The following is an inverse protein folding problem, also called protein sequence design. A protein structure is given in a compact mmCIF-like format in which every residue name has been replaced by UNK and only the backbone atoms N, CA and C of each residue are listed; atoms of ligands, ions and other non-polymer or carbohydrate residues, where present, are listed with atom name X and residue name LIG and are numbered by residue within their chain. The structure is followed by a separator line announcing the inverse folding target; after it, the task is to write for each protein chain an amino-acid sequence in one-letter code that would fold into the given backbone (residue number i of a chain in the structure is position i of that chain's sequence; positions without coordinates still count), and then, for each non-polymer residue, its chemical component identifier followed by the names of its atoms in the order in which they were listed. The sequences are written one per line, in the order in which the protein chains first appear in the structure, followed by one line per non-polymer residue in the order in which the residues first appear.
data_IF_662732422225
#
_entry.id   IF_662732422225
#
_cell.length_a   1.000
_cell.length_b   1.000
_cell.length_c   1.000
_cell.angle_alpha   90.00
_cell.angle_beta   90.00
_cell.angle_gamma   90.00
#
_symmetry.space_group_name_H-M   'P 1'
#
loop_
_entity.id
_entity.type
_entity.pdbx_description
1 polymer ?
#
# COMPACT_ATOMS: atom_id res chain seq x y z
N UNK A 1 45.75 6.37 24.24
CA UNK A 1 44.62 6.00 25.15
C UNK A 1 43.40 4.72 24.00
N UNK A 2 43.05 5.44 23.13
CA UNK A 2 42.12 4.38 22.43
C UNK A 2 42.56 3.64 21.73
N UNK A 3 43.98 3.34 20.81
CA UNK A 3 44.81 2.58 20.40
C UNK A 3 44.94 1.54 20.80
N UNK A 4 44.69 1.10 21.92
CA UNK A 4 45.51 -0.07 22.87
C UNK A 4 44.22 -0.82 23.47
N UNK A 5 42.67 -0.20 22.98
CA UNK A 5 41.24 -1.32 22.79
C UNK A 5 40.80 -2.15 22.08
N UNK A 6 41.30 -1.16 20.93
CA UNK A 6 41.54 -1.80 19.54
C UNK A 6 42.03 -2.92 19.20
N UNK A 7 43.70 -2.68 19.68
CA UNK A 7 44.55 -3.65 19.53
C UNK A 7 44.26 -5.07 20.16
N UNK A 8 43.65 -4.81 21.56
CA UNK A 8 43.12 -5.88 22.50
C UNK A 8 41.77 -6.67 21.83
N UNK A 9 41.01 -5.87 21.42
CA UNK A 9 39.56 -6.19 20.56
C UNK A 9 40.42 -7.11 19.25
N UNK A 10 40.94 -6.86 18.40
CA UNK A 10 41.61 -7.27 17.33
C UNK A 10 42.66 -9.02 17.76
N UNK A 11 43.13 -8.91 19.04
CA UNK A 11 43.72 -10.09 19.51
C UNK A 11 42.61 -11.14 19.79
N UNK A 12 42.00 -10.58 20.82
CA UNK A 12 40.24 -11.83 21.18
C UNK A 12 39.86 -11.90 19.86
N UNK A 13 39.75 -11.40 18.75
CA UNK A 13 39.23 -11.73 17.44
C UNK A 13 39.89 -13.16 16.78
N UNK A 14 41.49 -12.86 16.72
CA UNK A 14 42.14 -14.07 16.47
C UNK A 14 42.48 -14.81 17.32
N UNK A 15 42.09 -15.11 18.62
CA UNK A 15 42.08 -15.84 19.76
C UNK A 15 40.64 -16.97 19.49
N UNK A 16 39.88 -15.88 19.19
CA UNK A 16 38.32 -17.16 18.61
C UNK A 16 39.00 -17.72 17.51
N UNK A 17 39.41 -17.23 16.47
CA UNK A 17 39.30 -17.36 15.14
C UNK A 17 40.29 -18.81 15.17
N UNK A 18 41.01 -18.39 16.32
CA UNK A 18 42.42 -19.80 16.07
C UNK A 18 41.71 -21.03 16.87
N UNK A 19 40.34 -21.06 17.58
CA UNK A 19 39.86 -22.00 18.41
C UNK A 19 38.52 -22.46 17.66
N UNK A 20 38.54 -21.97 15.93
CA UNK A 20 37.40 -22.55 15.30
C UNK A 20 38.70 -24.16 15.11
N UNK A 21 37.86 -25.65 14.58
CA UNK A 21 38.40 -26.84 14.29
C UNK A 21 38.68 -26.52 12.71
N UNK A 22 40.16 -26.44 12.48
CA UNK A 22 40.62 -26.74 11.10
C UNK A 22 40.32 -27.84 10.92
N UNK A 23 40.06 -28.51 9.07
CA UNK A 23 39.07 -29.60 8.59
C UNK A 23 40.03 -30.75 8.42
N UNK A 24 41.23 -30.64 8.78
CA UNK A 24 42.78 -31.09 8.53
C UNK A 24 43.54 -31.18 9.51
N UNK A 25 43.21 -32.29 10.18
CA UNK A 25 44.43 -33.72 10.36
C UNK A 25 43.70 -34.66 10.71
N UNK A 26 43.33 -35.58 10.11
CA UNK A 26 42.78 -37.40 10.86
C UNK A 26 43.85 -37.56 11.89
N UNK A 27 43.06 -38.28 13.22
CA UNK A 27 43.06 -40.27 13.12
C UNK A 27 42.51 -40.88 14.87
N UNK A 28 41.55 -41.35 14.77
CA UNK A 28 40.94 -42.01 15.29
C UNK A 28 41.08 -42.00 17.15
N UNK A 29 40.45 -41.90 18.32
CA UNK A 29 39.15 -43.15 18.73
C UNK A 29 37.39 -42.95 18.48
N UNK A 30 37.16 -43.15 17.69
CA UNK A 30 35.15 -43.96 18.05
C UNK A 30 34.50 -43.73 19.26
N UNK A 31 33.46 -43.06 19.38
CA UNK A 31 32.35 -43.31 19.74
C UNK A 31 30.94 -42.74 18.73
N UNK A 32 30.56 -43.70 18.52
CA UNK A 32 30.14 -43.53 17.04
C UNK A 32 28.74 -42.74 17.32
N UNK A 33 28.78 -41.33 16.23
CA UNK A 33 27.53 -41.53 16.05
C UNK A 33 27.42 -40.65 14.22
N UNK A 34 27.10 -41.86 13.26
CA UNK A 34 27.02 -42.15 12.56
C UNK A 34 26.83 -40.80 11.68
N UNK A 35 27.49 -40.15 10.57
CA UNK A 35 27.52 -39.02 9.77
C UNK A 35 26.93 -39.71 8.48
N UNK A 36 25.15 -39.80 8.42
CA UNK A 36 24.94 -40.46 7.45
C UNK A 36 24.28 -38.91 6.84
N UNK A 37 25.09 -39.00 5.76
CA UNK A 37 24.70 -37.82 4.73
C UNK A 37 23.36 -37.85 3.48
N UNK A 38 22.73 -38.01 4.86
CA UNK A 38 21.12 -38.07 4.25
C UNK A 38 20.74 -36.88 3.82
N UNK A 39 20.62 -36.70 2.09
CA UNK A 39 19.60 -36.86 1.44
C UNK A 39 18.80 -35.74 1.22
N UNK A 40 18.63 -35.35 2.07
CA UNK A 40 17.30 -34.03 2.51
C UNK A 40 17.69 -32.67 3.17
N UNK A 41 17.81 -31.81 2.17
CA UNK A 41 18.04 -30.15 2.79
C UNK A 41 16.71 -29.88 3.44
N UNK A 42 16.35 -30.43 4.69
CA UNK A 42 15.29 -30.08 5.54
C UNK A 42 15.81 -30.02 7.03
N UNK A 43 16.37 -29.00 7.61
CA UNK A 43 16.74 -28.91 8.93
C UNK A 43 15.28 -29.10 10.06
N UNK A 44 15.41 -29.18 10.99
CA UNK A 44 14.19 -29.53 12.16
C UNK A 44 14.49 -27.80 12.99
N UNK A 45 13.57 -27.42 12.71
CA UNK A 45 13.75 -26.19 14.26
C UNK A 45 13.60 -26.34 15.34
N UNK A 46 14.35 -25.98 15.81
CA UNK A 46 14.69 -26.52 17.27
C UNK A 46 13.89 -25.82 18.44
N UNK A 47 12.56 -25.92 18.46
CA UNK A 47 11.56 -25.44 19.58
C UNK A 47 11.85 -25.67 20.91
N UNK A 48 12.30 -26.63 21.01
CA UNK A 48 13.20 -26.48 22.41
C UNK A 48 14.12 -25.90 23.40
N UNK A 49 13.88 -24.94 23.98
CA UNK A 49 14.53 -23.79 24.74
C UNK A 49 15.43 -24.44 25.25
N UNK A 50 16.73 -24.22 24.98
CA UNK A 50 18.11 -25.12 25.86
C UNK A 50 18.13 -24.17 26.87
N UNK A 51 18.05 -24.81 27.79
CA UNK A 51 18.18 -23.72 29.24
C UNK A 51 19.31 -23.32 29.92
N UNK A 52 20.64 -23.40 28.75
CA UNK A 52 21.88 -23.02 29.15
C UNK A 52 22.36 -21.65 30.30
N UNK A 53 23.40 -21.69 30.94
CA UNK A 53 23.60 -20.77 31.66
C UNK A 53 24.02 -19.55 31.14
N UNK A 54 23.98 -19.25 29.87
CA UNK A 54 24.18 -17.66 28.96
C UNK A 54 22.72 -17.51 29.31
N UNK A 55 21.70 -18.82 28.75
CA UNK A 55 20.48 -17.75 28.49
C UNK A 55 19.53 -17.60 29.67
N UNK A 56 20.03 -18.21 30.92
CA UNK A 56 19.70 -18.24 32.36
C UNK A 56 19.86 -16.55 32.59
N UNK A 57 20.80 -16.14 32.48
CA UNK A 57 21.30 -14.68 32.44
C UNK A 57 20.87 -13.79 31.91
N UNK A 58 21.00 -13.96 30.20
CA UNK A 58 19.97 -12.94 29.51
C UNK A 58 18.71 -13.05 30.11
N UNK A 59 18.05 -14.00 30.48
CA UNK A 59 16.63 -14.28 31.24
C UNK A 59 16.43 -13.01 32.17
N UNK A 60 17.68 -13.33 32.98
CA UNK A 60 17.88 -12.42 34.53
C UNK A 60 18.13 -10.84 34.29
N UNK A 61 18.73 -10.84 33.14
CA UNK A 61 18.92 -8.83 33.12
C UNK A 61 17.64 -8.90 32.16
N UNK A 62 16.71 -10.06 31.31
CA UNK A 62 15.38 -9.62 31.03
C UNK A 62 14.39 -8.69 32.09
N UNK A 63 14.07 -7.32 32.21
CA UNK A 63 13.45 -7.32 33.25
C UNK A 63 12.02 -6.86 32.53
N UNK A 64 10.81 -6.76 33.49
CA UNK A 64 9.78 -7.11 33.30
C UNK A 64 9.11 -6.42 32.24
N UNK A 65 10.06 -5.20 31.69
CA UNK A 65 9.10 -3.94 30.90
C UNK A 65 9.75 -5.13 29.72
N UNK A 66 10.93 -5.65 29.11
CA UNK A 66 11.31 -6.58 27.85
C UNK A 66 9.95 -7.54 27.57
N UNK A 67 9.24 -8.21 28.23
CA UNK A 67 8.20 -9.19 28.46
C UNK A 67 7.03 -8.11 27.66
N UNK A 68 6.95 -7.01 28.44
CA UNK A 68 5.53 -6.24 28.15
C UNK A 68 6.04 -6.31 26.73
N UNK A 69 6.96 -5.40 26.72
CA UNK A 69 7.33 -5.55 25.00
C UNK A 69 6.96 -6.63 23.72
N UNK A 70 7.47 -7.62 24.23
CA UNK A 70 7.54 -8.45 23.18
C UNK A 70 6.26 -9.10 22.90
N UNK A 71 5.21 -8.94 23.98
CA UNK A 71 3.64 -9.18 24.08
C UNK A 71 3.18 -8.51 23.63
N UNK A 72 3.59 -6.59 23.34
CA UNK A 72 2.66 -5.68 22.76
C UNK A 72 3.10 -5.99 21.68
N UNK A 73 4.23 -6.56 21.14
CA UNK A 73 4.86 -6.27 19.54
C UNK A 73 3.88 -7.46 19.20
N UNK A 74 3.38 -8.62 19.40
CA UNK A 74 3.05 -10.00 19.11
C UNK A 74 1.58 -9.50 18.62
N UNK A 75 0.80 -8.52 19.59
CA UNK A 75 -0.23 -7.90 19.51
C UNK A 75 -0.53 -7.16 18.31
N UNK A 76 0.14 -6.13 18.51
CA UNK A 76 0.63 -5.16 17.34
C UNK A 76 0.35 -5.56 15.99
N UNK A 77 1.78 -6.87 15.77
CA UNK A 77 1.56 -7.82 14.37
C UNK A 77 0.24 -8.49 14.39
N UNK A 78 -0.25 -8.85 15.20
CA UNK A 78 -1.66 -9.68 14.95
C UNK A 78 -3.00 -9.00 14.64
N UNK A 79 -2.61 -7.59 14.82
CA UNK A 79 -4.12 -6.83 14.64
C UNK A 79 -3.44 -6.26 13.22
N UNK A 80 -2.42 -5.78 12.88
CA UNK A 80 -2.32 -5.68 11.56
C UNK A 80 -2.66 -6.62 10.14
N UNK A 81 -2.58 -7.96 11.01
CA UNK A 81 -3.10 -9.20 10.04
C UNK A 81 -4.74 -9.15 9.73
N UNK A 82 -5.16 -9.04 11.29
CA UNK A 82 -6.76 -8.89 11.38
C UNK A 82 -7.33 -7.69 10.69
N UNK A 83 -6.30 -6.35 10.59
CA UNK A 83 -7.01 -5.41 9.45
C UNK A 83 -6.67 -6.38 8.19
N UNK A 84 -5.89 -6.82 7.18
CA UNK A 84 -5.60 -6.88 6.36
C UNK A 84 -6.69 -8.48 5.66
N UNK A 85 -6.82 -9.04 6.63
CA UNK A 85 -7.67 -10.04 6.27
C UNK A 85 -9.10 -9.63 6.43
N UNK A 86 -9.67 -7.99 7.19
CA UNK A 86 -11.04 -7.55 7.34
C UNK A 86 -11.21 -6.87 5.57
N UNK A 87 -9.87 -7.09 5.03
CA UNK A 87 -10.04 -5.26 3.90
C UNK A 87 -9.80 -6.76 2.72
N UNK A 88 -9.40 -7.91 2.56
CA UNK A 88 -9.47 -9.24 1.67
C UNK A 88 -10.55 -9.34 2.26
N UNK A 89 -11.45 -9.42 3.12
CA UNK A 89 -12.78 -10.64 2.99
C UNK A 89 -14.21 -9.51 2.15
N UNK A 90 -13.78 -7.70 2.94
CA UNK A 90 -14.50 -7.20 2.01
C UNK A 90 -14.37 -7.23 0.60
N UNK A 91 -13.41 -6.99 0.11
CA UNK A 91 -13.00 -7.12 -1.77
C UNK A 91 -13.56 -8.63 -2.13
N UNK A 92 -13.39 -9.73 -0.98
CA UNK A 92 -13.70 -10.67 -1.93
C UNK A 92 -14.94 -10.83 -2.09
N UNK A 93 -16.09 -10.51 -0.85
CA UNK A 93 -17.46 -10.91 -0.55
C UNK A 93 -18.14 -9.99 -1.07
N UNK A 94 -17.88 -8.89 -0.89
CA UNK A 94 -18.62 -7.72 -1.22
C UNK A 94 -18.54 -6.46 -2.22
N UNK A 95 -17.22 -6.98 -2.98
CA UNK A 95 -16.95 -6.44 -4.77
C UNK A 95 -16.04 -7.08 -5.08
N UNK A 96 -15.77 -8.00 -5.90
CA UNK A 96 -15.01 -8.88 -6.80
C UNK A 96 -13.96 -7.88 -7.24
N UNK A 97 -15.17 -7.27 -7.94
CA UNK A 97 -14.49 -6.23 -8.52
C UNK A 97 -13.71 -4.89 -9.00
N UNK A 98 -13.65 -4.37 -7.43
CA UNK A 98 -12.83 -3.98 -6.62
C UNK A 98 -11.06 -4.38 -6.45
N UNK A 99 -10.99 -5.29 -6.78
CA UNK A 99 -9.46 -5.90 -6.57
C UNK A 99 -8.48 -5.30 -7.69
N UNK A 100 -7.38 -4.82 -7.13
CA UNK A 100 -5.93 -4.43 -7.62
C UNK A 100 -6.36 -2.88 -8.10
N UNK A 101 -5.39 -2.21 -8.98
CA UNK A 101 -5.60 -0.58 -8.82
C UNK A 101 -6.85 -0.28 -9.91
N UNK A 102 -7.29 -0.87 -10.38
CA UNK A 102 -8.92 -0.24 -11.52
C UNK A 102 -8.36 0.07 -12.49
N UNK A 103 -6.79 0.84 -12.73
CA UNK A 103 -6.54 1.52 -13.92
C UNK A 103 -6.61 0.71 -15.45
N UNK A 104 -6.11 -0.84 -15.37
CA UNK A 104 -6.44 -1.22 -16.25
C UNK A 104 -7.82 -1.58 -16.95
N UNK A 105 -8.95 -1.44 -15.69
CA UNK A 105 -10.37 -1.89 -15.70
C UNK A 105 -10.73 -0.72 -16.73
N UNK A 106 -10.24 1.08 -15.92
CA UNK A 106 -10.68 2.02 -17.05
C UNK A 106 -10.72 2.40 -18.25
N UNK A 107 -9.18 1.65 -18.32
CA UNK A 107 -8.27 1.80 -19.65
C UNK A 107 -9.14 0.90 -20.66
N UNK A 108 -9.93 -0.18 -20.73
CA UNK A 108 -10.67 -1.04 -20.90
C UNK A 108 -12.19 -0.55 -21.44
N UNK A 109 -12.54 0.48 -20.27
CA UNK A 109 -13.79 0.78 -20.02
C UNK A 109 -13.91 2.06 -21.18
N UNK A 110 -12.49 2.82 -21.29
CA UNK A 110 -12.51 4.06 -22.20
C UNK A 110 -12.10 3.67 -23.66
N UNK A 111 -11.64 2.34 -23.96
CA UNK A 111 -11.65 1.58 -25.29
C UNK A 111 -12.50 1.51 -25.83
N UNK A 112 -13.60 1.11 -25.06
CA UNK A 112 -15.39 0.85 -25.43
C UNK A 112 -15.30 -0.56 -25.05
N UNK A 113 -14.57 -1.14 -23.81
CA UNK A 113 -15.32 -2.41 -23.26
C UNK A 113 -15.55 -2.04 -21.82
N UNK A 114 -17.25 -2.85 -22.30
CA UNK A 114 -17.95 -2.82 -21.09
C UNK A 114 -18.09 -3.37 -20.01
N UNK A 115 -17.08 -4.06 -18.96
CA UNK A 115 -16.81 -4.84 -18.18
C UNK A 115 -17.97 -4.83 -16.96
N UNK A 116 -18.56 -5.62 -16.84
CA UNK A 116 -19.95 -5.57 -16.11
C UNK A 116 -19.46 -5.15 -14.27
N UNK A 117 -20.07 -4.56 -13.39
CA UNK A 117 -19.70 -3.76 -12.48
C UNK A 117 -18.50 -2.96 -11.85
N UNK A 118 -17.92 -2.95 -12.52
CA UNK A 118 -16.78 -1.56 -12.39
C UNK A 118 -16.91 -0.56 -12.06
N UNK A 119 -17.83 0.49 -12.38
CA UNK A 119 -18.45 1.79 -12.49
C UNK A 119 -19.21 1.40 -11.18
N UNK A 120 -19.84 0.40 -10.37
CA UNK A 120 -20.90 0.38 -9.50
C UNK A 120 -20.37 0.93 -8.01
N UNK A 121 -21.66 1.56 -7.30
CA UNK A 121 -21.61 2.12 -6.02
C UNK A 121 -20.88 0.99 -5.28
N UNK A 122 -21.41 0.04 -5.25
CA UNK A 122 -20.40 -1.12 -4.93
C UNK A 122 -19.32 -1.19 -4.56
N UNK A 123 -18.22 -1.17 -6.11
CA UNK A 123 -17.50 -1.01 -5.79
C UNK A 123 -16.67 -0.21 -5.75
N UNK A 124 -17.02 1.14 -5.72
CA UNK A 124 -16.80 2.46 -5.04
C UNK A 124 -16.51 1.98 -3.37
N UNK A 125 -17.27 1.46 -2.81
CA UNK A 125 -17.56 1.30 -1.33
C UNK A 125 -16.26 0.25 -0.83
N UNK A 126 -16.28 -1.18 -1.42
CA UNK A 126 -15.13 -1.72 -1.28
C UNK A 126 -13.72 -1.45 -1.76
N UNK A 127 -13.68 -0.85 -2.81
CA UNK A 127 -12.34 0.17 -3.48
C UNK A 127 -11.66 1.22 -2.18
N UNK A 128 -12.74 1.49 -1.49
CA UNK A 128 -12.07 2.81 -0.61
C UNK A 128 -12.22 2.28 0.78
N UNK A 129 -12.72 0.52 1.40
CA UNK A 129 -12.08 0.46 2.33
C UNK A 129 -11.41 -0.61 2.44
N UNK A 130 -11.54 -1.33 1.07
CA UNK A 130 -10.28 -2.43 0.94
C UNK A 130 -9.02 -1.76 0.88
N UNK A 131 -8.70 -0.67 0.00
CA UNK A 131 -7.71 0.31 0.08
C UNK A 131 -7.08 0.94 1.54
N UNK A 132 -7.99 1.40 2.35
CA UNK A 132 -7.83 1.65 3.43
C UNK A 132 -7.39 0.62 4.33
N UNK A 133 -8.15 -0.74 4.79
CA UNK A 133 -7.57 -1.25 5.14
C UNK A 133 -5.77 -2.18 4.58
N UNK A 134 -5.91 -2.08 3.10
CA UNK A 134 -4.39 -2.87 2.66
C UNK A 134 -2.97 -1.73 3.05
N UNK A 135 -3.46 -0.52 2.85
CA UNK A 135 -2.32 0.47 3.26
C UNK A 135 -2.33 0.50 4.74
N UNK A 136 -3.70 0.65 5.90
CA UNK A 136 -2.90 0.87 7.21
C UNK A 136 -2.49 -0.82 7.44
N UNK A 137 -3.12 -1.76 7.34
CA UNK A 137 -2.36 -3.10 7.48
C UNK A 137 -0.80 -3.25 7.50
N UNK A 138 -0.22 -2.84 6.20
CA UNK A 138 1.07 -2.36 6.08
C UNK A 138 1.60 -2.96 4.46
N UNK A 139 0.57 -3.75 4.04
CA UNK A 139 1.12 -4.38 2.81
C UNK A 139 1.95 -2.96 1.87
N UNK A 140 2.56 -3.62 0.51
CA UNK A 140 3.63 -3.19 -0.30
C UNK A 140 2.96 -2.51 -0.92
N UNK A 141 1.74 -1.62 -0.32
CA UNK A 141 0.45 -1.41 -1.88
C UNK A 141 0.41 0.23 -1.55
N UNK A 142 0.19 1.14 -2.89
CA UNK A 142 0.20 2.24 -2.82
C UNK A 142 -1.62 2.72 -2.86
N UNK A 143 -1.87 3.82 -2.38
CA UNK A 143 -3.36 4.86 -2.26
C UNK A 143 -3.53 5.39 -3.87
N UNK A 144 -2.54 5.39 -4.84
CA UNK A 144 -2.82 6.50 -5.72
C UNK A 144 -3.32 5.60 -7.02
N UNK A 145 -3.19 4.59 -7.40
CA UNK A 145 -3.97 3.70 -8.50
C UNK A 145 -5.28 3.48 -8.07
N UNK A 146 -5.80 3.08 -7.00
CA UNK A 146 -7.28 2.98 -6.48
C UNK A 146 -8.11 4.63 -6.20
N UNK A 147 -6.86 5.34 -6.13
CA UNK A 147 -7.54 6.90 -6.24
C UNK A 147 -8.63 7.44 -7.45
N UNK A 148 -7.42 6.57 -8.60
CA UNK A 148 -7.66 7.09 -9.97
C UNK A 148 -9.08 6.32 -10.33
N UNK A 149 -9.07 5.27 -9.71
CA UNK A 149 -10.56 4.14 -10.31
C UNK A 149 -11.71 4.76 -9.36
N UNK A 150 -11.64 5.10 -8.23
CA UNK A 150 -12.75 6.31 -7.24
C UNK A 150 -13.24 7.25 -7.99
N UNK A 151 -12.56 8.13 -8.57
CA UNK A 151 -12.84 9.06 -9.06
C UNK A 151 -13.60 9.02 -10.32
N UNK A 152 -12.66 7.66 -11.12
CA UNK A 152 -13.88 7.09 -12.42
C UNK A 152 -15.13 6.77 -11.87
N UNK A 153 -15.41 6.25 -10.50
CA UNK A 153 -16.78 5.50 -10.22
C UNK A 153 -17.36 6.81 -9.86
N UNK A 154 -17.25 7.55 -9.30
CA UNK A 154 -17.92 9.19 -8.83
C UNK A 154 -18.45 9.72 -9.81
N UNK A 155 -17.33 10.01 -11.10
CA UNK A 155 -17.87 10.55 -12.25
C UNK A 155 -18.80 9.87 -12.95
N UNK A 156 -18.59 8.27 -13.16
CA UNK A 156 -19.81 7.60 -13.35
C UNK A 156 -21.27 7.65 -13.03
N UNK A 157 -21.27 7.45 -11.59
CA UNK A 157 -22.20 7.55 -10.87
C UNK A 157 -22.85 8.89 -10.96
N UNK A 158 -22.45 9.85 -10.81
CA UNK A 158 -22.86 11.41 -11.12
C UNK A 158 -23.41 11.70 -12.50
N UNK A 159 -22.85 11.19 -13.32
CA UNK A 159 -23.30 11.15 -14.89
C UNK A 159 -24.57 10.55 -15.43
N UNK A 160 -24.72 9.62 -14.51
CA UNK A 160 -25.97 8.29 -14.35
C UNK A 160 -27.28 9.02 -13.25
N UNK A 161 -26.82 9.82 -12.94
CA UNK A 161 -27.94 10.29 -11.83
C UNK A 161 -28.01 9.78 -10.74
N UNK A 162 -27.09 8.66 -10.15
CA UNK A 162 -27.34 7.86 -9.36
C UNK A 162 -27.04 5.99 -9.97
N UNK A 163 -27.22 5.21 -8.15
CA UNK A 163 -27.38 3.60 -8.68
C UNK A 163 -28.46 3.30 -8.84
N UNK A 164 -28.21 2.65 -10.77
CA UNK A 164 -29.69 1.53 -10.91
C UNK A 164 -30.40 0.66 -10.08
N UNK A 165 -28.87 0.30 -8.98
CA UNK A 165 -29.34 -0.79 -8.06
C UNK A 165 -30.13 -0.51 -6.81
N UNK A 166 -29.82 0.94 -6.75
CA UNK A 166 -30.74 1.47 -4.91
C UNK A 166 -31.83 2.39 -5.58
N UNK A 167 -32.54 2.15 -7.31
CA UNK A 167 -33.61 3.01 -7.57
C UNK A 167 -33.41 4.86 -6.92
N UNK A 168 -32.17 4.67 -6.64
CA UNK A 168 -31.83 6.38 -5.70
C UNK A 168 -31.19 7.25 -7.87
N UNK A 169 -32.74 7.11 -8.30
CA UNK A 169 -32.26 8.16 -9.87
C UNK A 169 -32.87 9.30 -9.46
N UNK A 170 -32.00 9.97 -9.19
CA UNK A 170 -32.80 11.37 -9.14
C UNK A 170 -32.76 11.96 -11.16
N UNK A 171 -33.63 12.32 -10.94
CA UNK A 171 -34.29 12.72 -13.10
C UNK A 171 -33.44 13.88 -13.17
N UNK A 172 -32.73 14.90 -11.93
CA UNK A 172 -32.39 16.24 -12.38
C UNK A 172 -30.74 15.86 -12.31
N UNK A 173 -30.14 14.58 -12.09
CA UNK A 173 -28.88 14.24 -12.11
C UNK A 173 -28.55 13.37 -13.70
N UNK A 174 -29.66 13.08 -14.27
CA UNK A 174 -29.92 12.23 -15.60
C UNK A 174 -29.37 13.27 -16.97
N UNK A 175 -28.75 13.95 -16.26
CA UNK A 175 -28.19 14.51 -18.02
C UNK A 175 -27.75 14.64 -19.09
N UNK A 176 -26.58 13.10 -18.64
CA UNK A 176 -25.75 12.44 -19.84
C UNK A 176 -26.66 10.95 -19.87
N UNK A 177 -27.16 11.09 -21.08
CA UNK A 177 -27.46 9.92 -21.47
C UNK A 177 -26.49 9.02 -22.69
N UNK A 178 -25.78 9.91 -23.07
CA UNK A 178 -24.87 9.41 -24.43
C UNK A 178 -23.39 8.76 -23.60
N UNK A 179 -23.06 7.59 -24.60
CA UNK A 179 -22.19 7.33 -24.16
C UNK A 179 -20.50 8.11 -24.35
N UNK A 180 -20.63 9.16 -25.20
CA UNK A 180 -19.36 9.75 -25.60
C UNK A 180 -19.37 10.86 -24.02
N UNK A 181 -20.33 11.30 -23.65
CA UNK A 181 -20.26 12.36 -22.88
C UNK A 181 -20.13 11.51 -21.38
N UNK A 182 -20.46 10.41 -21.27
CA UNK A 182 -20.23 9.60 -19.91
C UNK A 182 -18.52 9.32 -20.21
N UNK A 183 -17.90 8.41 -21.13
CA UNK A 183 -16.32 8.84 -21.34
C UNK A 183 -16.11 9.68 -20.87
N UNK A 184 -15.88 10.81 -21.62
CA UNK A 184 -15.43 12.44 -20.86
C UNK A 184 -15.60 12.45 -19.48
N UNK A 185 -16.61 12.24 -18.88
CA UNK A 185 -16.66 12.42 -17.43
C UNK A 185 -16.44 11.37 -16.78
N UNK A 186 -16.17 10.12 -17.38
CA UNK A 186 -15.01 9.38 -16.25
C UNK A 186 -13.83 9.85 -16.73
N UNK A 187 -13.00 10.49 -17.81
CA UNK A 187 -11.65 10.61 -18.19
C UNK A 187 -11.52 11.77 -16.83
N UNK A 188 -12.26 12.62 -17.15
CA UNK A 188 -12.62 14.11 -16.19
C UNK A 188 -12.23 13.72 -14.52
N UNK A 189 -13.38 12.13 -13.94
CA UNK A 189 -13.24 11.93 -13.08
C UNK A 189 -12.04 10.66 -12.54
N UNK A 190 -10.95 10.59 -13.87
CA UNK A 190 -9.47 9.68 -13.41
C UNK A 190 -8.38 10.98 -13.36
N UNK A 191 -8.35 11.70 -14.16
CA UNK A 191 -8.03 12.95 -13.96
C UNK A 191 -7.68 14.01 -12.36
N UNK A 192 -9.37 13.93 -11.89
CA UNK A 192 -9.50 14.38 -10.68
C UNK A 192 -8.76 13.50 -9.90
N UNK A 193 -9.03 12.03 -9.97
CA UNK A 193 -8.28 11.00 -8.70
C UNK A 193 -6.81 11.45 -8.94
N UNK A 194 -6.20 11.18 -9.86
CA UNK A 194 -4.63 11.68 -10.03
C UNK A 194 -3.99 12.69 -9.66
N UNK A 195 -4.81 14.20 -9.83
CA UNK A 195 -4.90 15.43 -9.18
C UNK A 195 -4.88 15.39 -7.89
N UNK A 196 -5.75 14.40 -7.70
CA UNK A 196 -5.82 14.52 -5.69
C UNK A 196 -5.02 13.62 -5.15
N UNK A 197 -4.18 12.38 -5.74
CA UNK A 197 -3.62 11.84 -5.52
C UNK A 197 -1.97 11.88 -5.46
N UNK A 198 -1.26 13.17 -6.37
CA UNK A 198 -0.57 13.27 -6.60
C UNK A 198 -0.41 14.61 -6.65
N UNK A 199 -1.21 15.49 -5.89
CA UNK A 199 -1.19 16.88 -5.75
C UNK A 199 -0.56 17.95 -6.97
N UNK A 200 -0.81 17.30 -7.95
CA UNK A 200 -0.13 17.63 -9.47
C UNK A 200 -1.57 17.48 -10.40
N UNK A 201 -2.14 18.50 -10.74
CA UNK A 201 -3.64 18.86 -11.27
C UNK A 201 -2.87 19.10 -13.28
N UNK A 202 -1.76 19.52 -13.39
CA UNK A 202 -0.93 18.72 -14.90
C UNK A 202 -0.84 17.67 -15.23
N UNK A 203 -0.02 17.41 -13.96
CA UNK A 203 0.19 15.63 -13.85
C UNK A 203 -0.98 14.57 -14.48
N UNK A 204 -2.04 15.05 -13.75
CA UNK A 204 -3.50 14.60 -13.57
C UNK A 204 -4.08 14.60 -14.87
N UNK A 205 -3.93 15.66 -15.73
CA UNK A 205 -4.20 15.93 -17.27
C UNK A 205 -3.33 14.83 -18.26
N UNK A 206 -2.16 15.37 -18.01
CA UNK A 206 -0.78 14.26 -18.53
C UNK A 206 -1.08 12.63 -18.86
N UNK A 207 -1.90 12.14 -17.59
CA UNK A 207 -1.87 11.10 -17.28
C UNK A 207 -2.79 10.27 -17.90
N UNK A 208 -3.98 11.61 -17.77
CA UNK A 208 -5.71 10.93 -18.41
C UNK A 208 -5.51 11.10 -20.26
N UNK A 209 -4.38 12.00 -20.57
CA UNK A 209 -4.05 12.11 -22.00
C UNK A 209 -3.13 10.84 -22.24
N UNK A 210 -2.05 10.50 -21.67
CA UNK A 210 -1.41 9.41 -22.00
C UNK A 210 -1.91 8.03 -21.92
N UNK A 211 -2.28 7.84 -20.71
CA UNK A 211 -2.82 6.44 -20.01
C UNK A 211 -3.97 5.84 -20.50
N UNK A 212 -4.94 6.56 -20.16
CA UNK A 212 -6.68 6.92 -19.99
C UNK A 212 -7.36 6.77 -21.07
N UNK A 213 -7.34 7.94 -22.60
CA UNK A 213 -8.01 8.06 -23.27
C UNK A 213 -6.84 7.66 -24.17
N UNK A 214 -7.81 6.93 -25.20
CA UNK A 214 -6.95 6.63 -27.54
C UNK A 214 -7.46 7.53 -28.18
N UNK A 215 -8.26 8.47 -27.63
CA UNK A 215 -8.70 9.38 -28.81
C UNK A 215 -9.57 11.07 -27.62
N UNK A 216 -8.79 12.20 -28.25
CA UNK A 216 -8.47 12.79 -27.37
C UNK A 216 -9.02 14.28 -28.15
N UNK A 217 -9.62 14.85 -28.08
CA UNK A 217 -10.49 16.55 -27.96
C UNK A 217 -10.23 17.58 -27.57
N UNK A 218 -9.77 18.49 -28.20
CA UNK A 218 -9.34 20.13 -27.94
C UNK A 218 -10.27 20.33 -26.40
N UNK A 219 -11.80 20.46 -27.00
CA UNK A 219 -12.61 20.92 -25.38
C UNK A 219 -13.08 19.58 -24.44
N UNK A 220 -12.12 18.85 -24.23
CA UNK A 220 -11.82 17.52 -23.30
C UNK A 220 -10.88 18.17 -22.85
N UNK A 221 -9.64 18.38 -23.42
CA UNK A 221 -8.39 19.23 -22.95
C UNK A 221 -9.03 20.23 -21.83
N UNK A 222 -10.00 21.36 -22.16
CA UNK A 222 -10.36 22.13 -21.09
C UNK A 222 -10.92 21.70 -19.99
N UNK A 223 -11.67 20.68 -19.92
CA UNK A 223 -12.95 20.15 -19.17
C UNK A 223 -11.75 19.52 -18.17
N UNK A 224 -10.81 18.45 -18.62
CA UNK A 224 -10.28 17.90 -18.12
C UNK A 224 -9.10 18.86 -16.91
N UNK A 225 -8.73 19.95 -17.68
CA UNK A 225 -8.02 20.83 -16.91
C UNK A 225 -8.03 21.66 -15.89
N UNK A 226 -9.53 22.03 -16.23
CA UNK A 226 -10.95 22.86 -14.81
C UNK A 226 -10.54 21.82 -13.79
N UNK A 227 -10.99 20.56 -14.12
CA UNK A 227 -11.52 19.72 -13.33
C UNK A 227 -10.44 19.66 -12.50
N UNK A 228 -9.03 19.36 -12.54
CA UNK A 228 -7.94 19.13 -12.25
C UNK A 228 -7.59 20.35 -11.37
N UNK A 229 -7.92 21.50 -11.75
CA UNK A 229 -7.26 22.58 -11.38
C UNK A 229 -8.33 22.85 -10.06
N UNK A 230 -9.21 22.41 -10.13
CA UNK A 230 -10.71 22.71 -9.12
C UNK A 230 -10.32 21.51 -7.67
N UNK A 231 -9.84 20.86 -8.11
CA UNK A 231 -9.45 19.49 -6.86
C UNK A 231 -7.81 19.88 -6.84
N UNK A 232 -7.15 20.57 -6.65
CA UNK A 232 -5.83 21.02 -6.64
C UNK A 232 -6.59 21.88 -5.53
N UNK A 233 -7.52 23.20 -5.84
CA UNK A 233 -7.73 24.51 -4.54
C UNK A 233 -8.37 23.40 -4.08
N UNK A 234 -9.02 22.47 -3.97
CA UNK A 234 -10.23 21.73 -3.13
C UNK A 234 -8.97 21.18 -1.96
N UNK A 235 -8.36 20.42 -2.45
CA UNK A 235 -7.49 19.62 -1.65
C UNK A 235 -6.39 20.49 -0.97
N UNK A 236 -5.79 21.87 -1.31
CA UNK A 236 -4.69 22.43 -1.09
C UNK A 236 -5.72 23.35 0.02
N UNK A 237 -6.47 23.93 -0.35
CA UNK A 237 -8.16 24.66 0.67
C UNK A 237 -7.84 23.60 2.15
N UNK A 238 -8.66 22.60 1.90
CA UNK A 238 -8.80 21.23 2.93
C UNK A 238 -7.02 21.25 4.07
N UNK A 239 -6.17 21.23 3.43
CA UNK A 239 -4.86 20.87 4.08
C UNK A 239 -4.57 22.07 4.76
N UNK A 240 -5.32 23.60 3.94
CA UNK A 240 -5.04 24.88 4.92
C UNK A 240 -5.64 24.43 6.18
N UNK A 241 -6.94 24.18 6.15
CA UNK A 241 -7.67 24.15 7.37
C UNK A 241 -7.08 23.12 8.46
N UNK A 242 -6.23 22.62 7.68
CA UNK A 242 -5.91 21.24 8.63
C UNK A 242 -4.43 22.02 9.25
N UNK A 243 -3.97 23.45 9.06
CA UNK A 243 -2.86 23.81 9.45
C UNK A 243 -2.90 24.72 11.33
N UNK A 244 -4.25 24.21 11.64
CA UNK A 244 -4.80 24.71 13.15
C UNK A 244 -3.75 23.63 13.84
N UNK A 245 -2.95 22.98 13.51
CA UNK A 245 -1.95 22.00 14.23
C UNK A 245 -2.04 20.70 14.38
N UNK A 246 -3.27 19.85 13.92
CA UNK A 246 -3.64 19.08 14.39
C UNK A 246 -3.52 18.02 13.15
N UNK A 247 -3.38 17.86 12.07
CA UNK A 247 -3.51 17.12 10.94
C UNK A 247 -2.18 16.33 10.45
N UNK A 248 -0.96 16.39 11.20
CA UNK A 248 0.12 15.63 11.22
C UNK A 248 0.63 15.89 9.46
N UNK A 249 0.64 14.32 9.06
CA UNK A 249 1.63 14.92 7.32
C UNK A 249 0.36 14.85 6.62
N UNK A 250 -0.98 15.17 6.83
CA UNK A 250 -1.52 15.71 5.71
C UNK A 250 -0.96 17.20 5.03
N UNK A 251 -0.46 17.63 5.96
CA UNK A 251 -0.66 19.01 6.12
C UNK A 251 0.96 19.42 5.73
N UNK A 252 1.90 18.82 5.43
CA UNK A 252 3.34 18.25 5.50
C UNK A 252 3.51 17.76 3.57
N UNK A 253 3.97 18.97 2.86
CA UNK A 253 4.41 18.48 1.30
C UNK A 253 3.45 19.57 0.26
N UNK A 254 4.27 20.34 -0.07
CA UNK A 254 3.43 21.56 -1.10
C UNK A 254 3.24 20.57 -2.53
N UNK A 255 2.22 21.54 -3.09
CA UNK A 255 2.09 20.71 -4.36
C UNK A 255 2.65 21.20 -5.64
N UNK A 256 3.65 20.09 -6.00
CA UNK A 256 4.41 20.02 -6.97
C UNK A 256 4.80 21.30 -8.08
N UNK A 257 3.81 22.05 -8.32
CA UNK A 257 3.45 23.14 -9.26
C UNK A 257 3.80 24.25 -8.52
N UNK A 258 3.69 24.46 -6.90
CA UNK A 258 3.74 25.32 -6.61
C UNK A 258 4.83 25.58 -5.54
N UNK A 259 6.00 25.21 -5.63
CA UNK A 259 7.10 25.03 -4.31
C UNK A 259 7.99 25.88 -4.91
N UNK A 260 7.37 27.55 -5.14
CA UNK A 260 8.55 28.46 -5.48
C UNK A 260 8.47 29.19 -4.18
N UNK A 261 9.39 29.20 -3.35
CA UNK A 261 9.60 30.12 -2.47
C UNK A 261 9.00 31.46 -1.83
#
# INVERSE_FOLDING_TARGET
MLSNHLQNGMETARLVWSRLPNTEDGEFDAIGISKKSDGSSVESLDYEVIENYAYREEQAQRGKLFVIYQVAVKWFFALLIGIVLSSVYIVTQFAPAAAGSGIPEIKGYLNGVDIHGILFFRTLIGKIFGSIGSVGGGLALGKEGPLVHTGACIASLFGQGGSTKYHLSSRWLQVFKNDRDRRDLVTCGCAAGVAAAFRAPVGGVLFALEEVTSWWRSQLMWRVFFTSAIVAVVVRTAMGWCKSGNCGHFGSGGFIIWDIS
#
